data_IF_359550686120
#
_entry.id   IF_359550686120
#
_cell.length_a   1.000
_cell.length_b   1.000
_cell.length_c   1.000
_cell.angle_alpha   90.00
_cell.angle_beta   90.00
_cell.angle_gamma   90.00
#
_symmetry.space_group_name_H-M   'P 1'
#
loop_
_entity.id
_entity.type
_entity.pdbx_description
1 polymer ?
#
# COMPACT_ATOMS: atom_id res chain seq x y z
N UNK A 1 -17.12 14.62 22.05
CA UNK A 1 -16.34 15.15 21.55
C UNK A 1 -15.11 15.35 22.59
N UNK A 2 -14.35 15.36 21.90
CA UNK A 2 -13.13 15.57 23.26
C UNK A 2 -12.02 17.27 22.63
N UNK A 3 -12.69 18.04 23.10
CA UNK A 3 -12.07 19.46 23.05
C UNK A 3 -10.56 19.30 23.47
N UNK A 4 -10.62 18.43 24.68
CA UNK A 4 -9.37 18.36 25.61
C UNK A 4 -8.04 18.68 24.19
N UNK A 5 -8.24 17.51 23.65
CA UNK A 5 -7.57 17.35 22.43
C UNK A 5 -7.14 19.16 21.41
N UNK A 6 -7.58 19.65 21.70
CA UNK A 6 -7.60 21.27 20.58
C UNK A 6 -7.07 22.17 22.05
N UNK A 7 -5.58 22.68 21.88
CA UNK A 7 -5.27 23.58 22.71
C UNK A 7 -4.61 24.82 21.67
N UNK A 8 -4.90 26.01 21.80
CA UNK A 8 -4.25 27.40 20.89
C UNK A 8 -4.79 27.01 19.60
N UNK A 9 -5.93 26.39 19.11
CA UNK A 9 -6.36 26.58 18.02
C UNK A 9 -5.30 25.27 17.05
N UNK A 10 -4.67 24.14 17.84
CA UNK A 10 -4.00 23.17 17.16
C UNK A 10 -4.55 22.05 18.18
N UNK A 11 -4.10 20.56 16.81
CA UNK A 11 -4.23 19.48 17.58
C UNK A 11 -2.49 18.93 18.24
N UNK A 12 -2.96 18.77 19.13
CA UNK A 12 -1.82 17.99 20.23
C UNK A 12 -1.14 16.96 20.17
N UNK A 13 -0.09 16.73 20.19
CA UNK A 13 0.59 15.61 19.88
C UNK A 13 0.31 14.45 20.93
N UNK A 14 -0.91 14.13 22.04
CA UNK A 14 -1.04 13.61 22.49
C UNK A 14 -2.28 13.11 21.71
N UNK A 15 -3.11 13.16 21.33
CA UNK A 15 -3.93 12.79 20.48
C UNK A 15 -3.54 12.14 19.06
N UNK A 16 -2.56 13.30 18.56
CA UNK A 16 -2.05 12.12 17.18
C UNK A 16 -1.33 11.19 17.73
N UNK A 17 -0.35 10.98 18.82
CA UNK A 17 0.13 9.58 19.28
C UNK A 17 -1.30 8.51 19.83
N UNK A 18 -2.12 8.73 20.08
CA UNK A 18 -3.10 8.03 20.33
C UNK A 18 -4.33 7.83 19.20
N UNK A 19 -4.69 8.52 18.48
CA UNK A 19 -5.30 7.79 17.74
C UNK A 19 -4.71 7.99 15.77
N UNK A 20 -3.15 7.87 15.86
CA UNK A 20 -2.76 7.37 14.48
C UNK A 20 -1.74 6.74 15.18
N UNK A 21 -1.92 4.86 15.45
CA UNK A 21 -1.57 3.82 15.90
C UNK A 21 -1.43 3.65 14.69
N UNK A 22 -1.78 3.89 13.18
CA UNK A 22 -1.73 3.60 11.89
C UNK A 22 -0.63 4.24 11.29
N UNK A 23 -0.45 3.26 9.70
CA UNK A 23 0.45 3.90 8.55
C UNK A 23 0.07 5.52 8.37
N UNK A 24 -0.75 6.54 8.48
CA UNK A 24 -0.94 7.63 8.51
C UNK A 24 0.56 8.95 8.74
N UNK A 25 0.92 9.72 7.99
CA UNK A 25 1.60 10.50 8.02
C UNK A 25 1.09 12.06 8.27
N UNK A 26 0.76 12.46 9.40
CA UNK A 26 0.66 13.52 10.21
C UNK A 26 1.44 14.70 9.23
N UNK A 27 0.78 15.75 8.60
CA UNK A 27 1.55 16.70 8.11
C UNK A 27 0.77 18.09 8.62
N UNK A 28 1.17 18.97 7.95
CA UNK A 28 1.23 20.38 8.06
C UNK A 28 1.66 20.52 10.22
N UNK A 29 1.30 22.52 9.99
CA UNK A 29 2.08 22.48 11.30
C UNK A 29 0.85 22.57 12.66
N UNK A 30 -0.39 22.61 12.48
CA UNK A 30 -1.67 22.27 12.88
C UNK A 30 -2.34 20.88 13.01
N UNK A 31 -1.55 20.11 12.59
CA UNK A 31 -1.62 19.09 12.15
C UNK A 31 -2.97 18.17 12.14
N UNK A 32 -3.81 18.88 10.81
CA UNK A 32 -5.15 18.51 10.54
C UNK A 32 -5.11 17.64 9.32
N UNK A 33 -4.02 17.04 8.95
CA UNK A 33 -3.79 17.00 7.45
C UNK A 33 -2.73 15.84 7.59
N UNK A 34 -3.11 14.74 6.87
CA UNK A 34 -2.57 13.78 6.80
C UNK A 34 -2.19 13.10 5.02
N UNK A 35 -1.07 11.82 5.33
CA UNK A 35 -0.99 10.96 3.72
C UNK A 35 -1.10 10.00 4.22
N UNK A 36 -1.54 8.83 3.34
CA UNK A 36 -0.94 7.41 3.76
C UNK A 36 -1.11 6.77 2.24
N UNK A 37 -0.27 5.66 2.07
CA UNK A 37 -0.36 4.54 0.42
C UNK A 37 -1.79 3.73 0.45
N UNK A 38 -1.79 4.30 -0.13
CA UNK A 38 -2.94 3.11 -0.22
C UNK A 38 -2.53 1.69 -1.23
N UNK A 39 -3.53 0.73 -0.81
CA UNK A 39 -3.52 -0.28 -1.23
C UNK A 39 -2.87 -0.87 -2.39
N UNK A 40 -3.67 -0.01 -3.57
CA UNK A 40 -3.61 -0.33 -5.04
C UNK A 40 -1.95 0.35 -5.39
N UNK A 41 -1.51 1.40 -4.62
CA UNK A 41 -0.09 1.91 -4.96
C UNK A 41 0.48 1.05 -4.44
N UNK A 42 0.53 0.06 -3.44
CA UNK A 42 1.28 -0.79 -3.39
C UNK A 42 1.34 -1.94 -4.03
N UNK A 43 0.02 -2.57 -4.59
CA UNK A 43 -0.02 -3.93 -5.69
C UNK A 43 0.78 -3.10 -7.21
N UNK A 44 0.46 -2.15 -6.84
CA UNK A 44 1.38 -1.56 -8.62
C UNK A 44 2.53 -1.60 -8.08
N UNK A 45 3.08 -1.20 -6.88
CA UNK A 45 4.63 -1.37 -6.97
C UNK A 45 4.79 -2.71 -6.80
N UNK A 46 4.47 -3.64 -6.56
CA UNK A 46 4.90 -5.10 -6.36
C UNK A 46 5.04 -6.02 -7.56
N UNK A 47 4.25 -5.60 -8.74
CA UNK A 47 3.88 -6.05 -9.78
C UNK A 47 4.41 -4.97 -11.58
N UNK A 48 4.12 -3.97 -10.93
CA UNK A 48 4.20 -2.80 -12.12
C UNK A 48 3.72 -3.13 -13.72
N UNK A 49 2.30 -3.85 -12.89
CA UNK A 49 1.60 -3.83 -14.23
C UNK A 49 0.30 -3.22 -14.24
N UNK A 50 -0.50 -3.14 -15.39
CA UNK A 50 -1.54 -2.30 -15.26
C UNK A 50 -2.80 -2.82 -15.08
N UNK A 51 -2.84 -4.20 -14.81
CA UNK A 51 -4.15 -5.35 -14.67
C UNK A 51 -4.31 -5.22 -13.12
N UNK A 52 -2.91 -4.19 -12.11
CA UNK A 52 -2.96 -4.31 -10.63
C UNK A 52 -3.28 -3.04 -10.63
N UNK A 53 -3.81 -2.56 -11.26
CA UNK A 53 -4.51 -0.66 -11.19
C UNK A 53 -5.94 -0.56 -10.34
N UNK A 54 -6.31 0.33 -9.25
CA UNK A 54 -7.32 0.36 -8.81
C UNK A 54 -8.56 0.31 -10.09
N UNK A 55 -9.80 0.75 -9.59
CA UNK A 55 -10.80 0.64 -10.60
C UNK A 55 -10.83 1.82 -10.67
N UNK A 56 -10.25 3.19 -10.34
CA UNK A 56 -10.06 4.53 -10.80
C UNK A 56 -9.23 4.63 -12.19
N UNK A 57 -8.23 3.23 -12.32
CA UNK A 57 -7.83 3.37 -14.05
C UNK A 57 -9.12 3.13 -14.96
N UNK A 58 -10.11 3.16 -15.28
CA UNK A 58 -11.13 3.12 -15.56
C UNK A 58 -11.04 4.56 -16.34
N UNK A 59 -10.92 5.71 -15.20
CA UNK A 59 -11.06 6.96 -15.31
C UNK A 59 -9.42 7.77 -16.22
N UNK A 60 -8.82 6.82 -16.08
CA UNK A 60 -7.12 7.10 -16.57
C UNK A 60 -6.44 7.60 -15.02
N UNK A 61 -6.77 7.28 -14.03
CA UNK A 61 -5.91 7.19 -13.00
C UNK A 61 -4.81 5.84 -12.71
N UNK A 62 -3.59 6.65 -12.39
CA UNK A 62 -2.94 5.52 -12.32
C UNK A 62 -2.53 5.45 -10.86
N UNK A 63 -2.73 3.77 -10.60
CA UNK A 63 -2.51 4.24 -8.60
C UNK A 63 -1.60 4.52 -8.24
N UNK A 64 -0.29 4.14 -8.78
CA UNK A 64 1.04 3.97 -8.29
C UNK A 64 1.40 6.03 -8.42
N UNK A 65 0.98 6.41 -9.12
CA UNK A 65 0.90 8.13 -9.18
C UNK A 65 0.10 9.05 -8.67
N UNK A 66 -1.07 8.14 -7.57
CA UNK A 66 -1.61 8.75 -6.82
C UNK A 66 -1.13 8.94 -5.55
N UNK A 67 -1.97 10.23 -5.30
CA UNK A 67 -1.25 10.65 -3.83
C UNK A 67 -2.41 10.49 -2.84
N UNK A 68 -3.11 9.71 -1.67
CA UNK A 68 -3.86 9.57 -0.78
C UNK A 68 -3.64 10.44 0.07
N UNK A 69 -4.44 11.51 0.66
CA UNK A 69 -4.12 12.73 1.64
C UNK A 69 -5.76 13.00 2.04
N UNK A 70 -5.83 13.82 3.03
CA UNK A 70 -6.73 14.51 3.54
C UNK A 70 -6.16 16.17 4.42
N UNK A 71 -7.09 16.95 3.93
CA UNK A 71 -6.52 18.31 4.92
C UNK A 71 -7.31 18.63 5.69
N UNK A 72 -8.14 18.01 6.68
CA UNK A 72 -9.25 17.48 7.50
C UNK A 72 -9.10 16.61 8.41
N UNK A 73 -8.49 15.84 8.79
CA UNK A 73 -7.91 15.01 9.67
C UNK A 73 -8.06 15.97 11.23
N UNK A 74 -9.06 15.29 12.30
CA UNK A 74 -10.02 14.08 12.10
C UNK A 74 -11.57 14.90 12.46
N UNK A 75 -11.58 15.67 11.62
CA UNK A 75 -12.94 16.70 11.64
C UNK A 75 -13.74 15.99 10.88
N UNK A 76 -15.17 15.53 10.92
CA UNK A 76 -16.09 15.63 10.45
C UNK A 76 -17.38 15.17 10.76
N UNK A 77 -18.62 15.86 10.01
CA UNK A 77 -19.85 16.15 10.55
C UNK A 77 -20.69 14.99 10.44
N UNK A 78 -20.38 13.66 10.09
CA UNK A 78 -20.74 12.70 9.59
C UNK A 78 -20.65 11.22 10.77
N UNK A 79 -21.03 10.46 11.08
CA UNK A 79 -20.99 9.22 11.94
C UNK A 79 -21.35 8.07 11.35
N UNK A 80 -20.84 7.87 10.29
CA UNK A 80 -21.41 6.71 9.53
C UNK A 80 -20.77 5.25 9.89
N UNK A 81 -21.98 4.32 9.99
CA UNK A 81 -21.76 3.32 10.97
C UNK A 81 -20.56 2.25 10.10
N UNK A 82 -19.68 2.61 8.57
CA UNK A 82 -19.44 1.67 8.12
C UNK A 82 -17.82 2.39 7.94
N UNK A 83 -17.76 3.49 8.74
CA UNK A 83 -16.34 4.34 8.57
C UNK A 83 -15.59 3.74 9.69
N UNK A 84 -14.42 3.47 8.74
CA UNK A 84 -12.69 3.11 9.60
C UNK A 84 -12.44 4.05 10.30
N UNK A 85 -12.41 5.15 10.63
CA UNK A 85 -12.38 6.29 11.89
C UNK A 85 -12.94 5.63 13.12
N UNK A 86 -12.36 5.13 14.06
CA UNK A 86 -12.43 5.29 15.19
C UNK A 86 -13.38 6.46 16.10
N UNK A 87 -14.66 5.95 16.08
CA UNK A 87 -15.71 7.28 16.47
C UNK A 87 -15.16 7.96 18.18
N UNK A 88 -14.55 6.29 18.44
CA UNK A 88 -14.79 7.14 19.95
C UNK A 88 -13.47 8.35 19.93
N UNK A 89 -12.02 8.13 19.34
CA UNK A 89 -11.08 9.06 19.93
C UNK A 89 -11.14 9.45 18.26
N UNK A 90 -11.42 9.49 17.51
CA UNK A 90 -11.29 10.66 16.55
C UNK A 90 -12.52 11.35 15.61
N UNK A 91 -13.41 11.48 16.87
CA UNK A 91 -14.02 12.73 16.57
C UNK A 91 -13.37 13.40 17.83
N UNK A 92 -13.13 15.00 17.96
CA UNK A 92 -12.81 16.04 17.89
C UNK A 92 -13.94 16.81 17.35
N UNK A 93 -14.42 17.24 16.64
CA UNK A 93 -15.38 18.33 16.10
C UNK A 93 -16.09 17.62 14.85
N UNK A 94 -17.57 18.19 14.59
CA UNK A 94 -18.07 18.13 13.41
C UNK A 94 -17.78 19.60 12.81
N UNK A 95 -17.05 20.19 13.22
CA UNK A 95 -16.88 21.69 12.39
C UNK A 95 -15.36 21.76 12.39
N UNK A 96 -14.38 22.36 11.33
CA UNK A 96 -13.21 22.72 11.54
C UNK A 96 -13.09 23.68 12.66
N UNK A 97 -11.68 23.46 13.80
CA UNK A 97 -11.53 24.46 14.75
C UNK A 97 -10.24 24.59 15.19
N UNK A 98 -9.75 24.71 13.97
CA UNK A 98 -8.55 24.84 14.59
C UNK A 98 -7.85 25.77 13.28
N UNK A 99 -6.62 26.30 13.47
CA UNK A 99 -6.25 27.37 12.11
C UNK A 99 -5.84 26.64 11.11
N UNK A 100 -6.12 26.87 9.82
CA UNK A 100 -6.07 25.99 8.68
C UNK A 100 -4.67 26.24 8.15
N UNK A 101 -3.49 25.51 8.00
CA UNK A 101 -2.43 25.52 7.14
C UNK A 101 -3.18 25.85 6.24
N UNK A 102 -1.71 26.50 4.96
CA UNK A 102 -1.60 26.84 3.94
C UNK A 102 -1.86 26.04 2.70
N UNK A 103 -2.74 25.91 1.96
CA UNK A 103 -2.87 24.60 0.88
C UNK A 103 -1.20 24.41 -0.14
N UNK A 104 -0.84 25.48 -0.27
CA UNK A 104 0.47 25.15 -1.23
C UNK A 104 1.38 24.86 0.07
N UNK A 105 1.45 25.22 1.46
CA UNK A 105 2.31 24.64 2.18
C UNK A 105 2.33 22.74 2.23
N UNK A 106 0.79 22.78 2.60
CA UNK A 106 0.23 21.10 2.81
C UNK A 106 0.57 20.73 1.42
N UNK A 107 0.49 21.04 0.43
CA UNK A 107 0.73 20.28 -1.15
C UNK A 107 2.77 19.71 -0.78
N UNK A 108 3.14 20.83 -0.68
CA UNK A 108 5.18 20.71 -0.53
C UNK A 108 5.02 19.83 0.59
N UNK A 109 4.39 19.11 1.71
CA UNK A 109 4.97 18.62 2.44
C UNK A 109 3.84 16.95 2.44
N UNK A 110 2.95 17.11 1.50
CA UNK A 110 2.01 15.98 0.83
C UNK A 110 3.15 15.34 0.16
N UNK A 111 3.71 15.63 -1.09
CA UNK A 111 4.75 15.54 -2.13
C UNK A 111 6.28 15.15 -1.15
N UNK A 112 6.31 15.56 -0.29
CA UNK A 112 7.47 15.35 0.76
C UNK A 112 7.82 14.19 1.11
N UNK A 113 6.51 13.41 1.98
CA UNK A 113 6.19 12.68 2.77
C UNK A 113 5.89 11.50 1.49
N UNK A 114 5.28 11.76 0.64
CA UNK A 114 4.67 10.72 -0.57
C UNK A 114 6.46 10.12 -1.19
N UNK A 115 6.98 10.74 -1.11
CA UNK A 115 8.77 10.38 -1.81
C UNK A 115 8.76 9.48 -0.54
N UNK A 116 9.30 10.11 0.69
CA UNK A 116 9.64 10.00 1.54
C UNK A 116 9.30 7.81 2.05
N UNK A 117 8.19 7.81 1.97
CA UNK A 117 7.35 6.28 1.76
C UNK A 117 7.71 5.68 0.44
N UNK A 118 8.30 6.35 -0.27
CA UNK A 118 8.28 5.78 -1.86
C UNK A 118 9.94 5.61 -1.26
N UNK A 119 10.73 6.01 -0.97
CA UNK A 119 12.28 5.82 -0.56
C UNK A 119 12.47 4.71 0.78
N UNK A 120 11.98 4.69 1.49
CA UNK A 120 12.11 4.08 2.59
C UNK A 120 11.49 3.36 3.54
N UNK A 121 10.39 3.57 3.31
CA UNK A 121 8.97 2.20 3.70
C UNK A 121 8.47 1.43 2.78
N UNK A 122 8.49 1.79 1.39
CA UNK A 122 8.29 0.98 0.45
C UNK A 122 9.38 0.88 -0.71
N UNK A 123 10.55 0.77 -0.48
CA UNK A 123 12.01 0.99 -1.17
C UNK A 123 11.86 -0.18 -2.35
N UNK A 124 12.60 0.09 -3.51
CA UNK A 124 12.54 -0.62 -4.78
C UNK A 124 13.18 -2.33 -4.21
N UNK A 125 14.02 -2.16 -3.43
CA UNK A 125 14.19 -3.19 -3.09
C UNK A 125 13.73 -4.58 -2.54
N UNK A 126 12.77 -3.87 -1.83
CA UNK A 126 11.53 -4.67 -0.94
C UNK A 126 10.97 -5.69 -2.36
N UNK A 127 10.92 -5.10 -3.26
CA UNK A 127 9.84 -5.48 -4.57
C UNK A 127 11.04 -6.33 -5.61
N UNK A 128 11.83 -5.87 -5.59
CA UNK A 128 13.08 -6.50 -6.78
C UNK A 128 13.14 -8.05 -5.37
N UNK A 129 13.21 -7.98 -4.40
CA UNK A 129 13.79 -9.06 -3.42
C UNK A 129 12.53 -10.24 -3.68
N UNK A 130 11.32 -9.36 -3.77
CA UNK A 130 9.93 -10.42 -3.89
C UNK A 130 9.96 -11.00 -5.25
N UNK A 131 10.40 -10.57 -6.38
CA UNK A 131 10.56 -10.96 -7.72
C UNK A 131 11.21 -12.02 -7.52
N UNK A 132 12.45 -12.32 -6.76
CA UNK A 132 13.37 -13.58 -6.86
C UNK A 132 13.08 -14.20 -5.94
N UNK A 133 12.29 -13.75 -4.46
CA UNK A 133 11.95 -15.08 -4.03
C UNK A 133 11.08 -15.92 -4.66
N UNK A 134 9.92 -15.20 -5.73
CA UNK A 134 9.12 -15.96 -6.09
C UNK A 134 9.78 -17.06 -7.29
N UNK A 135 10.94 -16.40 -7.83
CA UNK A 135 11.50 -17.56 -8.90
C UNK A 135 12.04 -18.62 -7.95
N UNK A 136 12.60 -18.17 -6.42
CA UNK A 136 12.87 -19.30 -5.63
C UNK A 136 12.17 -20.67 -5.24
N UNK A 137 10.86 -20.04 -4.85
CA UNK A 137 10.05 -20.40 -4.35
C UNK A 137 10.08 -21.86 -5.76
N UNK A 138 9.50 -21.32 -6.44
CA UNK A 138 8.90 -22.40 -8.03
C UNK A 138 9.68 -23.15 -8.20
N UNK A 139 11.12 -22.71 -8.18
CA UNK A 139 12.33 -23.53 -8.75
C UNK A 139 12.56 -24.46 -7.57
N UNK A 140 12.51 -24.40 -6.80
CA UNK A 140 12.84 -25.45 -5.02
C UNK A 140 11.56 -26.50 -5.30
N UNK A 141 10.64 -25.88 -5.59
CA UNK A 141 9.42 -27.06 -5.41
C UNK A 141 9.24 -27.97 -7.29
N UNK A 142 9.98 -27.00 -7.84
CA UNK A 142 10.08 -28.27 -9.54
C UNK A 142 10.84 -28.97 -9.23
N UNK A 143 12.21 -28.24 -8.40
CA UNK A 143 13.02 -29.84 -7.70
C UNK A 143 12.54 -30.69 -6.54
N UNK A 144 12.05 -29.94 -5.50
CA UNK A 144 11.95 -31.34 -4.66
C UNK A 144 10.63 -31.90 -4.74
N UNK A 145 9.91 -31.82 -6.11
CA UNK A 145 8.50 -32.29 -6.88
C UNK A 145 7.38 -32.93 -5.47
N UNK A 146 7.50 -31.51 -4.45
CA UNK A 146 6.26 -32.30 -3.38
C UNK A 146 5.78 -31.03 -3.10
N UNK A 147 4.52 -31.01 -1.98
CA UNK A 147 4.02 -29.89 -1.86
C UNK A 147 5.04 -29.55 -0.70
N UNK A 148 4.62 -27.89 -0.95
CA UNK A 148 5.71 -27.45 0.37
C UNK A 148 4.76 -26.04 0.87
N UNK A 149 5.06 -26.28 2.32
CA UNK A 149 4.62 -25.18 3.45
C UNK A 149 5.10 -24.09 3.70
N UNK A 150 4.87 -22.53 4.06
CA UNK A 150 5.94 -21.43 4.00
C UNK A 150 6.71 -22.17 5.36
N UNK A 151 6.35 -22.98 6.31
CA UNK A 151 7.62 -23.35 7.08
C UNK A 151 8.62 -23.77 6.55
N UNK A 152 8.36 -24.88 5.71
CA UNK A 152 9.29 -25.33 4.72
C UNK A 152 10.46 -24.41 3.71
N UNK A 153 9.59 -23.42 3.15
CA UNK A 153 9.91 -22.45 2.24
C UNK A 153 10.92 -21.53 3.12
N UNK A 154 10.58 -20.98 3.97
CA UNK A 154 11.43 -20.11 4.61
C UNK A 154 13.00 -20.36 5.10
N UNK A 155 12.47 -21.79 5.39
CA UNK A 155 14.30 -22.25 5.90
C UNK A 155 14.62 -22.88 4.33
N UNK A 156 14.39 -22.62 3.74
CA UNK A 156 15.18 -23.15 2.56
C UNK A 156 15.48 -21.98 1.73
N UNK A 157 14.76 -20.92 1.38
CA UNK A 157 15.23 -19.62 0.80
C UNK A 157 16.01 -18.87 1.77
N UNK A 158 15.89 -19.26 3.11
CA UNK A 158 16.59 -18.34 4.20
C UNK A 158 16.24 -16.87 4.68
N UNK A 159 14.71 -16.69 4.37
CA UNK A 159 14.01 -15.37 3.80
C UNK A 159 12.85 -15.42 5.51
N UNK A 160 12.53 -14.35 5.43
CA UNK A 160 11.24 -14.53 6.26
C UNK A 160 9.90 -14.72 6.07
N UNK A 161 9.00 -15.14 6.90
CA UNK A 161 8.10 -16.32 7.26
C UNK A 161 6.60 -15.09 5.89
N UNK A 162 6.55 -13.80 6.47
CA UNK A 162 6.26 -12.27 5.81
C UNK A 162 6.33 -12.57 4.28
N UNK A 163 7.80 -12.49 3.77
CA UNK A 163 8.19 -12.24 2.84
C UNK A 163 7.83 -13.34 1.74
N UNK A 164 8.00 -14.75 2.46
CA UNK A 164 7.24 -15.71 2.06
C UNK A 164 5.89 -16.03 1.05
N UNK A 165 5.19 -15.35 2.40
CA UNK A 165 3.22 -15.43 2.03
C UNK A 165 3.57 -14.18 1.13
N UNK A 166 4.07 -13.00 1.15
CA UNK A 166 3.81 -11.99 0.25
C UNK A 166 3.97 -12.79 -1.23
N UNK A 167 5.15 -13.54 -1.21
CA UNK A 167 5.44 -14.33 -2.92
C UNK A 167 4.49 -15.30 -3.17
N UNK A 168 3.68 -16.51 -2.19
CA UNK A 168 2.77 -17.63 -2.58
C UNK A 168 1.65 -16.79 -2.40
N UNK A 169 1.55 -15.03 -2.10
CA UNK A 169 -0.12 -14.91 -1.94
C UNK A 169 0.04 -14.24 -3.75
N UNK A 170 1.13 -13.84 -4.72
CA UNK A 170 1.17 -13.32 -6.01
C UNK A 170 0.96 -14.96 -6.93
N UNK A 171 1.77 -15.39 -6.20
CA UNK A 171 1.90 -17.02 -7.14
C UNK A 171 1.11 -17.74 -7.40
N UNK A 172 -0.18 -17.89 -6.46
CA UNK A 172 -1.26 -18.47 -6.03
C UNK A 172 -2.39 -17.79 -6.23
N UNK A 173 -2.37 -16.12 -6.86
CA UNK A 173 -3.29 -15.10 -7.58
C UNK A 173 -2.69 -15.39 -8.75
N UNK A 174 -1.83 -15.70 -9.36
CA UNK A 174 -1.55 -16.20 -10.72
C UNK A 174 -1.44 -17.62 -10.98
N UNK A 175 -2.19 -18.66 -10.35
CA UNK A 175 -2.45 -19.67 -10.47
C UNK A 175 -0.96 -20.93 -10.32
N UNK A 176 -0.09 -20.21 -10.17
CA UNK A 176 1.30 -20.63 -10.42
C UNK A 176 1.94 -22.06 -9.37
N UNK A 177 1.10 -22.05 -8.14
CA UNK A 177 0.33 -22.95 -7.21
C UNK A 177 -0.37 -23.06 -7.10
N UNK A 178 -0.90 -23.91 -6.24
CA UNK A 178 -2.32 -24.34 -5.98
C UNK A 178 -2.35 -24.72 -4.46
N UNK A 179 -3.72 -24.65 -3.65
CA UNK A 179 -3.40 -24.86 -2.12
C UNK A 179 -4.18 -26.20 -2.19
N UNK A 180 -3.22 -26.93 -1.41
CA UNK A 180 -4.00 -28.74 -1.17
C UNK A 180 -4.72 -29.08 -0.53
N UNK A 181 -4.89 -27.81 0.77
CA UNK A 181 -5.99 -28.13 1.68
C UNK A 181 -6.86 -26.82 1.86
N UNK A 182 -7.86 -26.87 2.51
CA UNK A 182 -9.08 -25.87 2.82
C UNK A 182 -8.05 -24.25 3.56
N UNK A 183 -7.20 -24.95 4.59
CA UNK A 183 -6.48 -24.42 5.79
C UNK A 183 -5.23 -23.33 4.82
N UNK A 184 -5.05 -23.96 3.70
CA UNK A 184 -3.80 -23.03 2.87
C UNK A 184 -2.75 -23.53 3.34
N UNK A 185 -2.25 -24.24 3.66
CA UNK A 185 -1.21 -24.85 4.82
C UNK A 185 0.05 -25.28 4.06
N UNK A 186 -0.35 -25.86 2.96
CA UNK A 186 0.18 -26.16 1.92
C UNK A 186 0.22 -26.33 0.35
N UNK A 187 1.15 -25.70 -0.72
CA UNK A 187 0.96 -25.85 -1.87
C UNK A 187 1.78 -26.43 -2.52
N UNK A 188 1.13 -26.53 -3.94
CA UNK A 188 1.86 -27.56 -4.99
C UNK A 188 1.71 -26.83 -5.81
N UNK A 189 2.70 -27.36 -6.91
CA UNK A 189 2.88 -26.24 -8.67
C UNK A 189 1.87 -27.01 -9.40
N UNK A 190 1.13 -25.72 -10.11
CA UNK A 190 -0.02 -26.14 -10.97
C UNK A 190 0.43 -27.07 -12.36
N UNK A 191 -0.07 -28.17 -13.13
CA UNK A 191 0.16 -28.88 -13.34
C UNK A 191 0.97 -28.72 -15.10
N UNK A 192 0.76 -27.99 -15.68
CA UNK A 192 1.29 -27.50 -16.66
C UNK A 192 2.32 -26.74 -16.55
N UNK A 193 2.49 -26.15 -15.41
CA UNK A 193 4.05 -25.56 -14.93
C UNK A 193 5.19 -26.84 -14.84
N UNK A 194 4.30 -27.52 -13.78
CA UNK A 194 5.22 -28.76 -13.55
C UNK A 194 5.95 -29.34 -14.52
N UNK A 195 5.28 -29.92 -15.60
CA UNK A 195 5.25 -30.51 -16.50
C UNK A 195 6.04 -29.61 -17.74
N UNK A 196 6.24 -28.43 -18.36
CA UNK A 196 6.83 -27.74 -18.50
C UNK A 196 7.80 -27.10 -18.49
N UNK A 197 8.04 -27.10 -17.19
CA UNK A 197 9.06 -25.78 -16.68
C UNK A 197 10.13 -26.86 -16.23
N UNK A 198 11.19 -26.70 -16.37
CA UNK A 198 13.01 -27.53 -16.07
C UNK A 198 14.00 -26.73 -15.40
N UNK A 199 13.63 -25.51 -16.14
CA UNK A 199 14.87 -24.80 -15.56
C UNK A 199 14.27 -23.07 -15.51
N UNK A 200 15.39 -22.89 -14.33
CA UNK A 200 15.24 -21.69 -13.85
C UNK A 200 14.95 -20.16 -14.74
N UNK A 201 15.54 -20.22 -15.80
CA UNK A 201 15.68 -19.40 -17.00
C UNK A 201 13.88 -19.35 -17.56
N UNK A 202 13.25 -20.23 -17.50
CA UNK A 202 11.85 -20.76 -17.83
C UNK A 202 10.95 -20.13 -17.23
N UNK A 203 11.46 -20.37 -15.33
CA UNK A 203 10.54 -19.83 -14.63
C UNK A 203 10.15 -18.41 -14.85
N UNK A 204 11.71 -17.65 -15.02
CA UNK A 204 12.06 -16.07 -14.86
C UNK A 204 10.73 -15.82 -16.18
N UNK A 205 11.38 -16.68 -17.12
CA UNK A 205 10.39 -16.09 -18.44
C UNK A 205 8.85 -16.11 -18.81
N UNK A 206 8.57 -17.24 -17.53
CA UNK A 206 7.07 -16.99 -17.11
C UNK A 206 6.40 -16.17 -16.13
N UNK A 207 7.10 -16.03 -15.31
CA UNK A 207 7.16 -14.86 -14.10
C UNK A 207 6.82 -13.52 -15.12
N UNK A 208 7.85 -12.90 -15.73
CA UNK A 208 8.27 -12.01 -16.66
C UNK A 208 6.57 -11.66 -17.64
N UNK A 209 6.34 -12.88 -18.22
CA UNK A 209 5.53 -12.29 -18.93
C UNK A 209 3.80 -12.24 -18.79
N UNK A 210 3.43 -13.04 -17.37
CA UNK A 210 2.40 -13.54 -17.10
C UNK A 210 1.87 -12.77 -15.76
N UNK A 211 2.86 -12.39 -15.20
CA UNK A 211 2.55 -11.55 -13.37
C UNK A 211 3.49 -10.40 -13.20
N UNK A 212 4.88 -10.09 -13.58
CA UNK A 212 5.62 -9.22 -13.75
C UNK A 212 7.04 -9.38 -13.54
N UNK A 213 7.97 -8.32 -14.05
CA UNK A 213 9.35 -8.30 -14.31
C UNK A 213 9.73 -7.28 -13.80
N UNK A 214 11.38 -7.06 -13.47
CA UNK A 214 12.17 -6.08 -13.14
C UNK A 214 12.03 -4.83 -13.31
N UNK A 215 12.13 -4.69 -14.56
CA UNK A 215 11.52 -3.50 -15.40
C UNK A 215 10.43 -2.81 -15.40
N UNK A 216 9.28 -3.90 -15.50
CA UNK A 216 8.19 -3.26 -14.99
C UNK A 216 7.98 -2.29 -13.37
N UNK A 217 8.51 -3.36 -12.55
CA UNK A 217 8.53 -2.96 -10.59
C UNK A 217 9.80 -1.53 -10.84
N UNK A 218 10.64 -1.46 -11.60
CA UNK A 218 11.31 -0.43 -11.43
C UNK A 218 10.95 0.89 -12.24
N UNK A 219 10.12 1.06 -13.11
CA UNK A 219 9.15 1.90 -13.63
C UNK A 219 8.35 2.20 -13.00
N UNK A 220 7.61 1.47 -12.44
CA UNK A 220 6.48 1.95 -11.59
C UNK A 220 6.56 2.45 -10.31
N UNK A 221 7.95 2.16 -9.84
CA UNK A 221 8.20 2.77 -8.44
C UNK A 221 8.91 4.51 -9.00
N UNK A 222 9.91 4.20 -9.88
CA UNK A 222 10.41 5.88 -10.41
C UNK A 222 8.94 6.63 -10.64
N UNK A 223 8.36 6.25 -11.25
CA UNK A 223 7.07 7.18 -11.46
C UNK A 223 6.58 7.49 -10.06
N UNK A 224 6.41 6.77 -9.22
CA UNK A 224 5.63 6.61 -8.36
C UNK A 224 6.22 7.86 -7.16
N UNK A 225 7.57 8.26 -7.36
CA UNK A 225 8.36 9.72 -6.84
C UNK A 225 7.82 10.85 -7.16
N UNK A 226 6.77 11.14 -8.38
CA UNK A 226 5.97 12.28 -9.28
C UNK A 226 4.93 11.86 -9.16
N UNK A 227 3.99 11.78 -8.06
CA UNK A 227 2.48 11.77 -8.46
C UNK A 227 1.84 12.57 -9.25
N UNK A 228 0.76 12.27 -10.17
CA UNK A 228 0.32 13.61 -11.04
C UNK A 228 -1.59 13.31 -10.67
N UNK A 229 -1.66 12.70 -9.77
CA UNK A 229 -3.11 12.99 -9.14
C UNK A 229 -3.18 13.17 -7.74
N UNK A 230 -4.13 13.84 -7.13
CA UNK A 230 -4.26 13.49 -5.55
C UNK A 230 -5.68 13.01 -4.93
N UNK A 231 -6.06 11.98 -4.26
CA UNK A 231 -7.03 11.59 -3.76
C UNK A 231 -7.60 11.92 -2.57
N UNK A 232 -8.43 13.17 -2.37
CA UNK A 232 -8.31 13.46 -0.95
C UNK A 232 -9.59 13.27 -0.30
N UNK A 233 -9.53 11.55 0.31
CA UNK A 233 -10.66 10.85 0.77
C UNK A 233 -10.14 10.15 1.87
N UNK A 234 -8.73 10.24 2.41
CA UNK A 234 -8.54 9.71 3.37
C UNK A 234 -8.90 8.84 4.97
N UNK A 235 -9.26 10.17 5.47
CA UNK A 235 -9.96 10.44 6.63
C UNK A 235 -10.45 12.00 7.05
N UNK A 236 -11.86 12.32 7.77
CA UNK A 236 -12.09 13.06 7.79
C UNK A 236 -12.71 13.86 6.39
N UNK A 237 -14.41 15.02 6.66
CA UNK A 237 -15.00 15.70 5.81
C UNK A 237 -13.94 16.34 4.83
N UNK A 238 -13.58 16.34 3.91
CA UNK A 238 -12.59 17.30 2.89
C UNK A 238 -13.20 18.82 3.13
N UNK A 239 -14.50 18.48 2.59
CA UNK A 239 -15.22 19.98 2.44
C UNK A 239 -15.78 20.77 3.71
N UNK A 240 -14.58 19.99 5.08
CA UNK A 240 -14.85 21.12 6.12
C UNK A 240 -13.14 22.07 6.31
N UNK A 241 -12.46 21.70 5.27
CA UNK A 241 -11.38 22.17 5.19
C UNK A 241 -11.56 23.56 4.20
N UNK A 242 -11.61 24.66 4.92
CA UNK A 242 -11.78 26.11 4.90
C UNK A 242 -11.68 26.06 3.28
N UNK A 243 -9.81 26.01 3.34
CA UNK A 243 -9.47 26.35 2.07
C UNK A 243 -9.14 25.88 1.03
N UNK A 244 -9.72 24.59 1.00
CA UNK A 244 -10.16 23.26 -0.40
C UNK A 244 -10.46 23.43 -1.46
N UNK A 245 -11.05 25.00 -2.33
CA UNK A 245 -11.07 25.46 -3.29
C UNK A 245 -9.85 26.13 -4.07
N UNK A 246 -8.65 26.21 -2.89
CA UNK A 246 -7.09 26.68 -3.26
C UNK A 246 -6.21 25.49 -3.74
N UNK A 247 -6.67 23.91 -3.36
CA UNK A 247 -6.08 22.57 -4.25
C UNK A 247 -5.98 22.79 -5.77
N UNK A 248 -6.70 23.43 -6.05
CA UNK A 248 -6.99 23.04 -7.76
C UNK A 248 -6.04 24.03 -8.35
#
# INVERSE_FOLDING_TARGET
MRKEYIVDNQITSEFVNEYTKTTYRIIGNNKHSAVKPCYWLEQRLMTGRSNRNCYKGVFGVESHKCLQNTPSLPFCNHQCVFCWRDTEIGNLSNEFIVEPDEPKDLIKEMLRHQRDIIKNHLPLRRYLDNYEIMIDILNFMIISKSPESVNSLYKTIHTSKNKINRAITLLKNQEFIEPIDINQTRYKICEDINSSIKIREEIELLINRALTSPDDIMQAHSEALNPNHAAISLDGEPMLYPKMSEFI
#
